data_IF_552946419267
#
_entry.id   IF_552946419267
#
_cell.length_a   1.000
_cell.length_b   1.000
_cell.length_c   1.000
_cell.angle_alpha   90.00
_cell.angle_beta   90.00
_cell.angle_gamma   90.00
#
_symmetry.space_group_name_H-M   'P 1'
#
loop_
_entity.id
_entity.type
_entity.pdbx_description
1 polymer ?
#
# COMPACT_ATOMS: atom_id res chain seq x y z
N UNK A 1 3.17 18.87 -31.34
CA UNK A 1 2.78 17.50 -31.84
C UNK A 1 3.80 17.07 -31.31
N UNK A 2 3.83 15.89 -30.22
CA UNK A 2 4.96 14.83 -29.50
C UNK A 2 5.04 14.01 -30.78
N UNK A 3 5.98 13.54 -30.60
CA UNK A 3 6.48 11.71 -30.86
C UNK A 3 5.72 10.51 -30.44
N UNK A 4 5.54 9.66 -31.25
CA UNK A 4 4.68 8.71 -31.06
C UNK A 4 4.97 7.84 -29.99
N UNK A 5 4.19 7.62 -28.76
CA UNK A 5 5.21 6.83 -27.90
C UNK A 5 4.84 5.40 -28.51
N UNK A 6 6.37 5.17 -28.33
CA UNK A 6 7.05 3.20 -28.16
C UNK A 6 5.71 2.30 -27.38
N UNK A 7 5.52 1.54 -28.19
CA UNK A 7 4.19 0.54 -27.69
C UNK A 7 4.81 -0.43 -26.17
N UNK A 8 3.69 -0.13 -25.12
CA UNK A 8 4.13 -0.61 -23.88
C UNK A 8 5.19 -1.93 -23.36
N UNK A 9 6.00 -1.89 -22.81
CA UNK A 9 6.55 -3.50 -22.60
C UNK A 9 5.65 -4.53 -21.97
N UNK A 10 5.30 -5.33 -22.90
CA UNK A 10 4.85 -6.49 -21.96
C UNK A 10 4.82 -7.85 -21.44
N UNK A 11 6.47 -7.73 -21.06
CA UNK A 11 7.40 -8.77 -21.06
C UNK A 11 7.21 -9.36 -19.67
N UNK A 12 6.08 -8.16 -18.24
CA UNK A 12 5.59 -8.52 -16.93
C UNK A 12 3.88 -8.12 -17.30
N UNK A 13 3.05 -8.67 -17.29
CA UNK A 13 1.55 -8.63 -17.74
C UNK A 13 1.03 -7.62 -16.56
N UNK A 14 1.92 -7.60 -15.18
CA UNK A 14 1.34 -6.72 -14.43
C UNK A 14 1.73 -5.50 -14.34
N UNK A 15 3.13 -5.36 -15.36
CA UNK A 15 3.85 -3.83 -15.34
C UNK A 15 3.31 -3.17 -16.21
N UNK A 16 2.89 -4.21 -17.31
CA UNK A 16 1.42 -3.97 -18.82
C UNK A 16 0.47 -3.08 -18.45
N UNK A 17 0.03 -3.82 -17.45
CA UNK A 17 -1.40 -3.10 -16.73
C UNK A 17 -1.15 -1.63 -16.23
N UNK A 18 -0.18 -1.79 -15.41
CA UNK A 18 0.15 -0.40 -14.74
C UNK A 18 0.36 0.58 -15.69
N UNK A 19 1.15 0.09 -16.66
CA UNK A 19 1.47 1.04 -18.11
C UNK A 19 0.44 1.67 -18.89
N UNK A 20 -0.53 0.88 -18.92
CA UNK A 20 -1.61 0.93 -20.01
C UNK A 20 -2.49 1.85 -18.98
N UNK A 21 -3.13 1.56 -17.62
CA UNK A 21 -3.54 2.26 -16.96
C UNK A 21 -3.15 3.83 -16.81
N UNK A 22 -1.75 3.77 -16.89
CA UNK A 22 -1.29 5.10 -16.93
C UNK A 22 -1.26 6.21 -17.86
N UNK A 23 -0.80 5.74 -19.08
CA UNK A 23 -1.28 5.92 -20.38
C UNK A 23 -2.54 6.24 -20.68
N UNK A 24 -3.61 5.25 -20.27
CA UNK A 24 -5.27 6.01 -20.56
C UNK A 24 -5.69 6.85 -19.68
N UNK A 25 -4.85 7.36 -18.61
CA UNK A 25 -5.46 8.56 -17.57
C UNK A 25 -5.19 9.76 -18.85
N UNK A 26 -3.40 9.62 -19.53
CA UNK A 26 -2.81 10.84 -19.44
C UNK A 26 -3.81 11.13 -21.13
N UNK A 27 -3.98 10.27 -21.57
CA UNK A 27 -4.55 10.26 -22.96
C UNK A 27 -6.14 10.91 -22.72
N UNK A 28 -6.87 10.68 -21.78
CA UNK A 28 -8.00 11.20 -21.52
C UNK A 28 -7.96 12.67 -20.55
N UNK A 29 -6.95 12.44 -20.29
CA UNK A 29 -6.58 14.40 -19.96
C UNK A 29 -6.16 14.99 -20.65
N UNK A 30 -5.68 14.57 -21.83
CA UNK A 30 -5.23 15.26 -23.40
C UNK A 30 -3.81 15.71 -22.78
N UNK A 31 -2.92 15.56 -22.29
CA UNK A 31 -1.93 16.14 -21.27
C UNK A 31 -1.18 15.38 -22.35
N UNK A 32 0.57 15.95 -22.38
CA UNK A 32 1.72 15.55 -22.24
C UNK A 32 2.25 15.39 -21.21
N UNK A 33 3.74 14.74 -21.62
CA UNK A 33 4.80 14.18 -20.34
C UNK A 33 5.29 15.79 -19.71
N UNK A 34 5.38 16.06 -21.03
CA UNK A 34 6.13 18.03 -20.37
C UNK A 34 5.23 18.54 -19.59
N UNK A 35 3.87 18.65 -20.29
CA UNK A 35 2.67 19.62 -19.23
C UNK A 35 2.07 19.02 -17.80
N UNK A 36 2.43 17.92 -17.72
CA UNK A 36 2.94 16.82 -16.28
C UNK A 36 3.48 17.17 -15.71
N UNK A 37 5.04 17.37 -16.16
CA UNK A 37 6.06 17.80 -14.87
C UNK A 37 5.97 19.10 -14.74
N UNK A 38 5.51 19.89 -15.63
CA UNK A 38 5.40 21.57 -15.43
C UNK A 38 4.16 22.14 -14.25
N UNK A 39 3.13 20.99 -14.66
CA UNK A 39 2.56 21.20 -13.22
C UNK A 39 2.49 20.72 -11.89
N UNK A 40 3.84 19.76 -12.11
CA UNK A 40 4.34 19.23 -10.36
C UNK A 40 5.39 20.13 -10.72
N UNK A 41 5.84 21.35 -10.85
CA UNK A 41 7.20 22.08 -10.78
C UNK A 41 8.37 20.92 -10.76
N UNK A 42 8.14 20.61 -11.91
CA UNK A 42 9.72 19.89 -12.52
C UNK A 42 9.81 18.72 -12.08
N UNK A 43 8.86 17.64 -10.93
CA UNK A 43 9.56 16.86 -10.00
C UNK A 43 7.93 16.45 -9.72
N UNK A 44 7.94 14.70 -10.36
CA UNK A 44 8.62 14.22 -11.53
C UNK A 44 8.94 14.85 -12.64
N UNK A 45 10.29 14.63 -13.39
CA UNK A 45 10.22 15.18 -14.82
C UNK A 45 9.78 14.54 -15.68
N UNK A 46 9.63 15.28 -17.40
CA UNK A 46 8.63 14.67 -18.25
C UNK A 46 9.32 12.87 -18.52
N UNK A 47 10.81 13.12 -18.43
CA UNK A 47 11.40 11.55 -18.65
C UNK A 47 10.99 10.70 -17.82
N UNK A 48 10.64 10.92 -16.79
CA UNK A 48 10.33 9.97 -15.65
C UNK A 48 8.98 9.95 -15.49
N UNK A 49 8.18 10.82 -15.97
CA UNK A 49 6.61 9.94 -16.15
C UNK A 49 6.58 8.80 -17.65
N UNK A 50 7.32 9.76 -18.62
CA UNK A 50 7.32 8.66 -19.68
C UNK A 50 8.09 7.35 -19.36
N UNK A 51 8.90 6.97 -18.65
CA UNK A 51 9.32 5.66 -18.37
C UNK A 51 8.19 4.97 -17.18
N UNK A 52 7.43 6.16 -16.66
CA UNK A 52 6.78 5.13 -15.44
C UNK A 52 5.25 4.49 -16.61
N UNK A 53 5.51 5.16 -17.81
CA UNK A 53 4.26 4.75 -18.62
C UNK A 53 4.63 3.82 -19.52
N UNK A 54 5.79 3.11 -19.76
CA UNK A 54 6.43 2.42 -20.67
C UNK A 54 6.47 0.82 -20.19
N UNK A 55 6.02 0.24 -19.27
CA UNK A 55 5.81 -0.68 -18.56
C UNK A 55 7.53 -1.70 -18.73
N UNK A 56 8.60 -0.91 -18.77
CA UNK A 56 10.23 -1.37 -18.43
C UNK A 56 10.60 -1.64 -17.10
N UNK A 57 9.40 -0.68 -16.57
CA UNK A 57 10.23 -1.14 -15.32
C UNK A 57 8.74 -0.54 -14.10
N UNK A 58 8.97 -1.01 -12.67
CA UNK A 58 7.98 -0.40 -11.99
C UNK A 58 8.39 1.01 -11.38
N UNK A 59 7.94 2.08 -11.56
CA UNK A 59 7.76 3.30 -11.19
C UNK A 59 7.76 3.03 -9.63
N UNK A 60 8.48 4.43 -8.95
CA UNK A 60 7.79 4.36 -7.65
C UNK A 60 6.38 4.90 -6.90
N UNK A 61 5.92 4.06 -6.18
CA UNK A 61 4.27 4.63 -5.71
C UNK A 61 4.04 6.29 -5.90
N UNK A 62 5.01 7.34 -5.48
CA UNK A 62 5.27 8.44 -5.43
C UNK A 62 4.70 9.31 -6.72
N UNK A 63 6.08 8.69 -8.03
CA UNK A 63 5.58 9.01 -9.27
C UNK A 63 4.08 8.49 -9.84
N UNK A 64 3.68 7.07 -9.19
CA UNK A 64 2.07 6.99 -9.12
C UNK A 64 1.11 7.75 -9.19
N UNK A 65 1.32 8.54 -8.03
CA UNK A 65 0.98 9.10 -7.13
C UNK A 65 0.86 10.45 -7.54
N UNK A 66 1.66 11.14 -8.18
CA UNK A 66 1.72 12.32 -9.00
C UNK A 66 1.27 11.80 -10.12
N UNK A 67 1.37 11.07 -10.90
CA UNK A 67 0.61 10.85 -12.49
C UNK A 67 -0.76 10.88 -12.64
N UNK A 68 -1.44 9.92 -11.08
CA UNK A 68 -3.00 10.43 -10.63
C UNK A 68 -3.41 11.85 -10.89
N UNK A 69 -2.73 12.41 -9.43
CA UNK A 69 -3.13 13.50 -9.31
C UNK A 69 -3.07 14.55 -10.44
N UNK A 70 -1.85 14.80 -11.72
CA UNK A 70 -1.87 15.70 -12.24
C UNK A 70 -3.03 15.29 -13.30
N UNK A 71 -3.21 13.87 -13.76
CA UNK A 71 -4.38 13.62 -14.68
C UNK A 71 -5.67 13.40 -14.18
N UNK A 72 -5.68 13.92 -12.80
CA UNK A 72 -6.99 14.16 -12.50
C UNK A 72 -7.97 15.09 -13.01
N UNK A 73 -9.06 14.62 -13.72
CA UNK A 73 -10.18 15.46 -14.55
C UNK A 73 -11.44 15.90 -13.87
N UNK A 74 -12.34 16.79 -14.16
CA UNK A 74 -13.50 16.61 -13.47
C UNK A 74 -14.08 15.56 -14.14
N UNK A 75 -14.05 14.59 -14.92
CA UNK A 75 -14.80 13.37 -15.31
C UNK A 75 -14.54 12.25 -14.87
N UNK A 76 -13.72 12.57 -13.87
CA UNK A 76 -13.82 11.22 -11.99
C UNK A 76 -14.44 11.56 -11.64
N UNK A 77 -16.02 11.24 -11.95
CA UNK A 77 -17.02 11.69 -11.28
C UNK A 77 -16.65 10.65 -9.25
N UNK A 78 -16.12 9.87 -9.31
CA UNK A 78 -15.73 9.75 -8.12
C UNK A 78 -14.81 10.53 -7.36
N UNK A 79 -13.92 11.51 -8.05
CA UNK A 79 -12.85 11.99 -7.95
C UNK A 79 -11.22 11.37 -7.38
N UNK A 80 -10.32 11.89 -7.41
CA UNK A 80 -9.21 11.59 -7.56
C UNK A 80 -8.88 10.18 -6.42
N UNK A 81 -9.41 9.88 -5.52
CA UNK A 81 -9.17 9.01 -4.52
C UNK A 81 -9.30 7.47 -5.27
N UNK A 82 -10.71 7.50 -6.03
CA UNK A 82 -10.69 5.80 -6.77
C UNK A 82 -9.66 5.83 -7.59
N UNK A 83 -8.88 6.51 -8.29
CA UNK A 83 -8.03 6.47 -9.38
C UNK A 83 -7.04 6.05 -8.40
N UNK A 84 -6.69 6.78 -7.17
CA UNK A 84 -5.87 6.39 -6.56
C UNK A 84 -5.67 5.08 -5.82
N UNK A 85 -6.67 4.74 -5.65
CA UNK A 85 -6.64 3.11 -5.04
C UNK A 85 -6.54 2.15 -6.10
N UNK A 86 -7.19 2.22 -7.54
CA UNK A 86 -6.94 1.34 -8.23
C UNK A 86 -5.67 1.01 -9.00
N UNK A 87 -5.06 2.50 -8.94
CA UNK A 87 -3.75 2.67 -9.03
C UNK A 87 -2.39 2.41 -8.29
N UNK A 88 -2.63 2.21 -6.64
CA UNK A 88 -1.69 1.33 -6.06
C UNK A 88 -1.95 -0.10 -6.00
N UNK A 89 -3.05 -0.27 -6.28
CA UNK A 89 -3.53 -1.96 -6.32
C UNK A 89 -2.78 -2.14 -7.72
N UNK A 90 -2.90 -2.02 -8.55
CA UNK A 90 -2.00 -1.73 -9.78
C UNK A 90 -0.43 -2.18 -9.58
N UNK A 91 -0.01 -0.64 -9.10
CA UNK A 91 1.13 -0.97 -8.48
C UNK A 91 1.67 -1.99 -7.65
N UNK A 92 1.31 -2.93 -6.52
CA UNK A 92 1.28 -3.59 -5.69
C UNK A 92 1.53 -4.60 -6.63
N UNK A 93 0.58 -5.18 -7.56
CA UNK A 93 0.91 -6.25 -8.37
C UNK A 93 2.12 -5.97 -9.06
N UNK A 94 2.31 -5.07 -9.99
CA UNK A 94 3.25 -4.81 -10.73
C UNK A 94 4.54 -4.98 -9.91
N UNK A 95 4.65 -4.68 -8.90
CA UNK A 95 5.94 -4.78 -8.10
C UNK A 95 6.17 -5.90 -6.79
N UNK A 96 5.12 -6.46 -6.90
CA UNK A 96 5.40 -8.10 -6.50
C UNK A 96 5.20 -9.00 -7.47
N UNK A 97 4.69 -8.98 -8.88
CA UNK A 97 5.43 -9.51 -10.07
C UNK A 97 6.90 -9.24 -10.45
N UNK A 98 7.55 -8.35 -9.99
CA UNK A 98 8.85 -7.85 -10.42
C UNK A 98 9.75 -8.45 -9.59
N UNK A 99 9.59 -8.12 -8.32
CA UNK A 99 10.29 -8.39 -7.26
C UNK A 99 10.21 -9.48 -6.27
N UNK A 100 9.15 -9.92 -6.10
CA UNK A 100 8.56 -10.84 -4.96
C UNK A 100 9.04 -12.67 -6.06
N UNK A 101 9.53 -13.57 -4.89
CA UNK A 101 10.18 -14.34 -5.64
C UNK A 101 9.26 -15.16 -5.70
N UNK A 102 9.36 -16.37 -6.85
CA UNK A 102 8.59 -16.56 -7.66
C UNK A 102 7.60 -18.16 -6.67
N UNK A 103 7.97 -18.51 -5.05
CA UNK A 103 7.54 -19.70 -4.30
C UNK A 103 6.18 -18.26 -4.05
N UNK A 104 6.32 -17.23 -3.52
CA UNK A 104 5.76 -16.58 -2.47
C UNK A 104 4.30 -16.55 -3.27
N UNK A 105 3.35 -16.94 -3.07
CA UNK A 105 2.17 -17.14 -4.19
C UNK A 105 1.19 -16.67 -3.47
N UNK A 106 0.63 -16.22 -2.24
CA UNK A 106 -0.39 -15.83 -0.87
C UNK A 106 0.36 -15.18 -0.16
N UNK A 107 -0.42 -14.33 0.50
CA UNK A 107 -0.38 -13.15 1.71
C UNK A 107 -0.04 -14.26 2.92
N UNK A 108 0.61 -13.91 3.97
CA UNK A 108 -0.05 -14.70 5.16
C UNK A 108 -1.37 -14.60 5.42
N UNK A 109 -1.62 -15.40 6.30
CA UNK A 109 -2.39 -15.18 6.96
C UNK A 109 -2.48 -14.75 8.39
N UNK A 110 -3.26 -13.58 8.93
CA UNK A 110 -2.99 -13.81 10.61
C UNK A 110 -3.60 -14.33 11.46
N UNK A 111 -4.83 -15.05 11.01
CA UNK A 111 -5.37 -15.87 11.60
C UNK A 111 -5.10 -17.39 12.45
N UNK A 112 -4.31 -17.89 11.50
CA UNK A 112 -3.34 -18.98 11.33
C UNK A 112 -2.16 -18.56 12.70
N UNK A 113 -1.53 -17.39 12.92
CA UNK A 113 -0.88 -16.96 13.81
C UNK A 113 -0.94 -17.57 15.48
N UNK A 114 0.09 -18.36 16.29
CA UNK A 114 -0.27 -18.74 17.47
C UNK A 114 0.65 -18.27 18.64
N UNK A 115 2.37 -18.41 17.65
CA UNK A 115 2.87 -18.07 18.83
C UNK A 115 4.07 -16.47 17.78
N UNK A 116 4.60 -16.77 18.89
CA UNK A 116 5.60 -15.08 18.74
C UNK A 116 7.16 -15.11 17.62
N UNK A 117 7.62 -16.24 17.76
CA UNK A 117 7.88 -17.02 16.29
C UNK A 117 7.49 -16.89 14.97
N UNK A 118 5.63 -17.31 15.12
CA UNK A 118 5.07 -17.40 13.85
C UNK A 118 4.38 -15.65 13.46
N UNK A 119 4.44 -15.23 14.56
CA UNK A 119 4.28 -13.93 14.00
C UNK A 119 5.31 -12.65 13.81
N UNK A 120 6.72 -12.42 14.09
CA UNK A 120 7.75 -12.65 13.32
C UNK A 120 7.77 -13.01 12.27
N UNK A 121 7.70 -14.04 11.62
CA UNK A 121 7.84 -15.05 9.88
C UNK A 121 6.96 -14.31 9.19
N UNK A 122 5.17 -14.10 9.86
CA UNK A 122 4.38 -13.55 9.11
C UNK A 122 4.76 -12.25 8.70
N UNK A 123 5.23 -11.42 9.47
CA UNK A 123 5.80 -9.91 9.22
C UNK A 123 6.55 -10.60 8.48
N UNK A 124 7.55 -10.95 8.16
CA UNK A 124 8.74 -11.27 7.37
C UNK A 124 7.90 -11.57 5.96
N UNK A 125 7.08 -12.45 6.49
CA UNK A 125 6.41 -12.91 4.78
C UNK A 125 5.46 -12.16 4.19
N UNK A 126 4.84 -11.00 4.66
CA UNK A 126 4.00 -10.01 4.42
C UNK A 126 5.00 -9.06 3.42
N UNK A 127 6.03 -8.72 3.97
CA UNK A 127 7.07 -7.77 3.31
C UNK A 127 7.61 -8.06 1.99
N UNK A 128 8.15 -9.55 2.24
CA UNK A 128 8.49 -10.46 0.97
C UNK A 128 7.25 -10.29 -0.21
N UNK A 129 6.16 -10.85 0.66
CA UNK A 129 5.22 -10.84 -0.32
C UNK A 129 4.58 -9.26 -1.48
N UNK A 130 4.83 -8.28 -0.50
CA UNK A 130 4.47 -7.35 -1.28
C UNK A 130 5.87 -6.75 -2.07
N UNK A 131 6.62 -7.01 -2.10
CA UNK A 131 7.99 -7.04 -3.40
C UNK A 131 8.80 -6.33 -2.42
N UNK A 132 9.45 -6.46 -1.52
CA UNK A 132 10.70 -6.22 -0.56
C UNK A 132 10.60 -4.32 -0.42
N UNK A 133 9.77 -3.92 0.33
CA UNK A 133 10.11 -2.57 0.46
C UNK A 133 11.45 -2.34 1.11
N UNK A 134 12.68 -1.53 0.95
CA UNK A 134 13.27 -1.24 1.70
C UNK A 134 13.02 -0.29 2.52
N UNK A 135 13.79 -0.78 3.78
CA UNK A 135 13.70 0.04 5.11
C UNK A 135 13.68 1.71 4.91
N UNK A 136 14.40 2.58 3.96
CA UNK A 136 14.48 3.28 4.11
C UNK A 136 13.05 3.93 3.00
N UNK A 137 12.45 3.04 2.20
CA UNK A 137 11.16 3.58 2.02
C UNK A 137 9.92 3.39 2.91
N UNK A 138 10.42 2.27 3.73
CA UNK A 138 9.42 2.06 4.82
C UNK A 138 9.66 3.03 5.80
N UNK A 139 10.53 3.73 6.38
CA UNK A 139 11.32 5.19 7.21
C UNK A 139 9.61 5.86 6.24
N UNK A 140 10.20 6.23 5.54
CA UNK A 140 9.65 7.50 4.42
C UNK A 140 8.05 7.20 4.40
N UNK A 141 7.48 6.11 4.79
CA UNK A 141 6.13 6.16 4.68
C UNK A 141 5.41 5.56 5.97
N UNK A 142 6.19 5.86 6.75
CA UNK A 142 5.99 5.96 8.63
C UNK A 142 6.30 7.45 8.93
N UNK A 143 5.73 7.75 10.30
CA UNK A 143 5.96 8.91 11.08
C UNK A 143 7.18 8.54 11.13
N UNK A 144 7.79 9.87 11.14
CA UNK A 144 9.24 10.02 12.46
C UNK A 144 9.70 9.74 13.71
N UNK A 145 10.37 8.43 13.47
CA UNK A 145 10.92 7.80 14.50
C UNK A 145 9.84 6.86 15.05
N UNK A 146 8.85 6.32 14.24
CA UNK A 146 7.74 5.52 14.73
C UNK A 146 8.74 3.90 13.88
N UNK A 147 9.09 3.78 12.93
CA UNK A 147 9.71 2.61 12.35
C UNK A 147 10.99 3.36 11.50
N UNK A 148 12.14 3.66 12.76
CA UNK A 148 13.33 4.21 12.08
C UNK A 148 14.47 2.86 11.14
N UNK A 149 14.92 3.60 10.74
CA UNK A 149 15.44 2.11 9.28
C UNK A 149 16.33 0.87 10.04
N UNK A 150 16.93 1.54 11.39
CA UNK A 150 17.84 0.07 11.97
C UNK A 150 16.94 -0.55 12.21
N UNK A 151 15.83 -0.44 12.60
CA UNK A 151 14.68 -1.14 13.55
C UNK A 151 14.35 -2.05 12.27
N UNK A 152 13.20 -1.43 11.58
CA UNK A 152 12.90 -2.17 10.03
C UNK A 152 13.92 -3.52 9.72
N UNK A 153 15.42 -3.11 9.37
CA UNK A 153 16.36 -3.85 9.15
C UNK A 153 16.42 -5.24 10.07
N UNK A 154 16.24 -4.69 11.45
CA UNK A 154 16.23 -5.67 12.24
C UNK A 154 14.66 -6.74 12.59
N UNK A 155 13.50 -6.72 12.21
CA UNK A 155 12.27 -6.88 11.85
C UNK A 155 12.86 -8.04 10.52
N UNK A 156 12.81 -7.71 9.32
CA UNK A 156 12.83 -8.04 7.92
C UNK A 156 13.99 -9.56 8.19
N UNK A 157 15.12 -9.01 8.82
CA UNK A 157 16.29 -9.63 9.09
C UNK A 157 15.80 -10.92 9.87
N UNK A 158 14.60 -10.44 11.24
CA UNK A 158 14.28 -11.70 12.34
C UNK A 158 14.85 -11.53 13.30
N UNK A 159 16.00 -10.47 13.64
CA UNK A 159 16.35 -10.05 14.81
C UNK A 159 15.68 -9.25 16.04
N UNK A 160 14.23 -9.23 15.68
CA UNK A 160 13.47 -8.30 16.71
C UNK A 160 11.77 -8.30 16.39
N UNK A 161 11.17 -8.45 17.35
CA UNK A 161 9.75 -7.83 16.77
C UNK A 161 9.45 -6.44 17.39
N UNK A 162 8.37 -6.20 16.44
CA UNK A 162 7.83 -4.50 16.33
C UNK A 162 7.91 -4.30 18.43
N UNK A 163 8.03 -3.67 19.18
CA UNK A 163 8.71 -3.08 20.85
C UNK A 163 6.95 -2.96 21.29
N UNK A 164 5.98 -1.99 20.19
CA UNK A 164 4.56 -1.87 20.47
C UNK A 164 4.00 -2.03 19.58
N UNK A 165 2.33 -2.19 19.74
CA UNK A 165 1.64 -1.66 18.44
C UNK A 165 1.81 -0.62 17.84
N UNK A 166 2.29 0.69 17.51
CA UNK A 166 2.54 1.92 16.63
C UNK A 166 3.75 1.18 15.66
N UNK A 167 4.79 0.61 16.23
CA UNK A 167 5.69 0.18 15.10
C UNK A 167 5.13 -0.93 14.36
N UNK A 168 4.48 -2.06 14.67
CA UNK A 168 3.85 -3.02 13.69
C UNK A 168 2.59 -2.61 12.99
N UNK A 169 1.88 -1.36 13.06
CA UNK A 169 1.09 -1.00 12.58
C UNK A 169 1.87 -0.53 11.21
N UNK A 170 2.96 0.19 11.90
CA UNK A 170 3.79 1.21 10.76
C UNK A 170 4.34 0.44 9.74
N UNK A 171 5.21 -0.86 10.22
CA UNK A 171 5.54 -1.41 9.38
C UNK A 171 4.67 -2.29 8.48
N UNK A 172 3.30 -2.62 8.98
CA UNK A 172 2.39 -3.48 8.26
C UNK A 172 1.89 -2.71 6.91
N UNK A 173 1.59 -0.90 7.37
CA UNK A 173 1.16 -0.02 6.58
C UNK A 173 2.48 0.26 5.61
N UNK A 174 3.54 -0.16 5.95
CA UNK A 174 4.64 0.66 4.80
C UNK A 174 4.92 -1.16 4.16
N UNK A 175 4.17 -1.77 4.49
CA UNK A 175 3.59 -2.97 3.85
C UNK A 175 2.33 -3.00 2.79
N UNK A 176 2.14 -1.88 3.01
CA UNK A 176 0.82 -1.83 1.83
C UNK A 176 -0.51 -2.51 2.85
N UNK A 177 -0.43 -2.81 4.10
CA UNK A 177 -1.50 -3.45 4.47
C UNK A 177 -2.27 -1.76 5.49
N UNK A 178 -3.27 -1.71 4.90
CA UNK A 178 -3.85 -0.11 5.03
C UNK A 178 -5.52 -0.29 5.51
N UNK A 179 -6.13 -1.17 5.52
CA UNK A 179 -7.05 -1.55 5.71
C UNK A 179 -7.12 -1.35 7.33
N UNK A 180 -8.15 -1.38 7.83
CA UNK A 180 -8.53 -1.25 9.66
C UNK A 180 -9.03 -2.51 10.23
N UNK A 181 -9.79 -3.31 9.30
CA UNK A 181 -10.20 -4.52 9.30
C UNK A 181 -8.82 -5.67 9.18
N UNK A 182 -8.20 -5.50 8.35
CA UNK A 182 -6.60 -6.42 7.83
C UNK A 182 -6.18 -6.16 8.92
N UNK A 183 -5.55 -5.17 9.20
CA UNK A 183 -4.78 -4.12 10.96
C UNK A 183 -5.25 -4.86 12.17
N UNK A 184 -6.26 -4.65 12.21
CA UNK A 184 -7.00 -5.53 13.77
C UNK A 184 -6.73 -7.05 13.55
N UNK A 185 -7.08 -7.79 12.23
CA UNK A 185 -6.27 -8.94 12.42
C UNK A 185 -5.33 -9.32 12.76
N UNK A 186 -4.36 -8.61 11.87
CA UNK A 186 -2.75 -8.44 12.89
C UNK A 186 -2.39 -8.49 14.55
N UNK A 187 -3.12 -7.30 14.50
CA UNK A 187 -3.15 -6.91 16.17
C UNK A 187 -3.57 -8.11 17.37
N UNK A 188 -4.64 -8.75 16.52
CA UNK A 188 -5.25 -10.08 17.35
C UNK A 188 -4.19 -10.91 17.44
N UNK A 189 -3.70 -11.18 16.21
CA UNK A 189 -2.30 -12.36 15.87
C UNK A 189 -1.30 -11.83 17.08
N UNK A 190 -0.91 -10.21 17.06
CA UNK A 190 0.01 -10.12 17.77
C UNK A 190 -0.24 -10.52 19.47
N UNK A 191 -1.39 -10.18 19.99
CA UNK A 191 -2.34 -10.06 21.05
C UNK A 191 -1.87 -11.76 21.67
N UNK A 192 -2.69 -12.70 20.31
CA UNK A 192 -2.55 -13.89 21.26
C UNK A 192 -1.28 -14.75 20.97
N UNK A 193 -0.22 -14.19 20.23
CA UNK A 193 1.34 -14.32 20.09
C UNK A 193 1.95 -14.41 21.26
N UNK A 194 1.74 -13.26 21.71
CA UNK A 194 2.67 -12.13 22.78
C UNK A 194 2.16 -12.82 23.86
N UNK A 195 0.85 -13.17 24.55
CA UNK A 195 0.27 -13.74 25.35
C UNK A 195 1.13 -14.53 26.29
N UNK A 196 1.64 -15.87 25.51
CA UNK A 196 2.24 -16.94 25.71
C UNK A 196 3.20 -16.83 25.50
N UNK A 197 4.14 -15.19 25.80
CA UNK A 197 5.52 -15.10 25.84
C UNK A 197 5.72 -14.47 27.19
N UNK A 198 6.16 -15.09 28.23
CA UNK A 198 6.42 -14.28 29.84
C UNK A 198 7.41 -13.06 29.45
N UNK A 199 8.31 -13.12 28.20
CA UNK A 199 9.48 -11.95 28.51
C UNK A 199 8.42 -10.63 27.64
N UNK A 200 7.27 -10.23 26.98
CA UNK A 200 6.45 -9.56 26.22
C UNK A 200 5.34 -9.22 26.72
N UNK A 201 4.89 -10.20 27.79
CA UNK A 201 3.25 -10.01 28.65
C UNK A 201 3.49 -8.24 29.28
N UNK A 202 4.49 -7.96 29.66
CA UNK A 202 4.29 -6.43 30.21
C UNK A 202 3.40 -5.17 29.59
N UNK A 203 3.63 -5.40 27.86
CA UNK A 203 3.10 -4.48 27.14
C UNK A 203 1.90 -4.96 26.44
N UNK A 204 1.04 -6.26 27.04
CA UNK A 204 0.15 -6.51 26.53
C UNK A 204 -1.03 -5.52 26.59
N UNK A 205 -1.29 -5.00 27.50
CA UNK A 205 -2.58 -3.97 27.33
C UNK A 205 -2.40 -3.17 26.25
N UNK A 206 -1.06 -2.30 25.97
CA UNK A 206 -1.27 -1.64 25.39
C UNK A 206 -1.55 -2.10 23.12
N UNK A 207 -1.08 -3.28 23.32
CA UNK A 207 -1.56 -4.33 22.18
C UNK A 207 -2.77 -4.26 21.97
N UNK A 208 -3.37 -4.53 23.23
CA UNK A 208 -4.92 -5.31 23.47
C UNK A 208 -5.95 -3.77 23.09
N UNK A 209 -5.17 -2.68 23.77
CA UNK A 209 -5.78 -1.41 23.65
C UNK A 209 -5.78 -1.11 22.12
N UNK A 210 -4.73 -0.79 21.41
CA UNK A 210 -4.90 -0.91 20.12
C UNK A 210 -5.48 -1.63 19.14
N UNK A 211 -5.61 -2.98 19.46
CA UNK A 211 -6.49 -3.85 18.59
C UNK A 211 -8.11 -3.46 18.99
N UNK A 212 -8.55 -2.77 19.70
CA UNK A 212 -10.04 -3.05 20.07
C UNK A 212 -9.91 -1.48 19.62
N UNK A 213 -9.12 -0.40 19.43
CA UNK A 213 -9.99 0.79 18.61
C UNK A 213 -9.08 0.53 16.85
N UNK A 214 -8.66 -0.18 16.98
CA UNK A 214 -8.96 -0.28 15.34
C UNK A 214 -10.07 -1.19 14.74
N UNK A 215 -10.80 -2.02 15.41
CA UNK A 215 -12.24 -2.80 15.68
C UNK A 215 -12.80 -1.91 15.52
N UNK A 216 -12.92 -0.98 16.71
CA UNK A 216 -13.94 0.43 16.30
C UNK A 216 -13.93 1.21 14.94
N UNK A 217 -12.78 1.58 14.82
CA UNK A 217 -12.87 2.34 13.31
C UNK A 217 -12.98 1.56 12.33
N UNK A 218 -12.66 0.21 12.34
CA UNK A 218 -13.23 -0.69 11.33
C UNK A 218 -14.84 -0.88 11.43
N UNK A 219 -15.50 -0.97 12.56
CA UNK A 219 -16.86 -0.55 12.72
C UNK A 219 -17.77 0.61 12.13
N UNK A 220 -17.06 1.53 12.88
CA UNK A 220 -17.50 2.81 12.28
C UNK A 220 -17.60 2.82 11.18
N UNK A 221 -16.53 2.88 10.42
CA UNK A 221 -16.57 2.68 8.49
C UNK A 221 -17.11 1.91 7.94
N UNK A 222 -17.82 0.44 8.26
CA UNK A 222 -18.55 0.00 7.69
C UNK A 222 -20.03 0.65 7.99
N UNK A 223 -19.92 1.17 9.39
CA UNK A 223 -21.63 1.64 9.39
C UNK A 223 -21.76 3.08 8.69
N UNK A 224 -20.69 3.89 8.61
CA UNK A 224 -20.71 4.81 7.52
C UNK A 224 -20.62 4.54 6.28
N UNK A 225 -19.99 3.39 5.91
CA UNK A 225 -20.27 3.36 3.85
C UNK A 225 -21.80 2.78 4.31
N UNK A 226 -22.48 1.72 5.50
CA UNK A 226 -23.60 1.21 4.75
C UNK A 226 -24.91 2.80 4.87
N UNK A 227 -24.51 3.59 5.83
CA UNK A 227 -25.50 4.84 6.04
C UNK A 227 -25.30 5.49 4.58
N UNK A 228 -24.01 6.18 3.89
CA UNK A 228 -24.07 6.46 2.82
C UNK A 228 -24.99 5.83 1.42
N UNK A 229 -24.78 4.54 1.21
CA UNK A 229 -25.25 3.54 0.39
C UNK A 229 -26.63 3.78 0.02
N UNK A 230 -27.16 3.96 1.53
CA UNK A 230 -29.13 4.00 1.90
C UNK A 230 -29.48 5.13 1.58
N UNK A 231 -28.95 6.08 1.97
CA UNK A 231 -28.67 8.06 1.30
C UNK A 231 -28.65 8.22 -0.03
N UNK A 232 -27.69 7.38 -0.84
CA UNK A 232 -27.35 7.38 -1.93
C UNK A 232 -28.42 6.51 -3.29
N UNK A 233 -29.35 5.60 -2.41
CA UNK A 233 -30.88 5.01 -3.05
C UNK A 233 -31.72 5.49 -2.64
N UNK A 234 -32.35 6.20 -1.74
CA UNK A 234 -33.19 7.11 -1.59
C UNK A 234 -33.39 8.34 -2.77
N UNK A 235 -32.05 9.07 -2.65
CA UNK A 235 -32.09 9.79 -3.77
C UNK A 235 -32.18 9.19 -5.30
N UNK A 236 -31.90 8.00 -5.71
CA UNK A 236 -32.06 7.67 -6.81
C UNK A 236 -33.18 7.45 -7.11
N UNK A 237 -34.33 7.31 -6.33
CA UNK A 237 -35.42 6.69 -6.26
C UNK A 237 -36.61 8.13 -5.81
N UNK A 238 -36.11 9.46 -5.44
CA UNK A 238 -36.85 10.68 -5.51
C UNK A 238 -36.58 11.11 -7.21
#
# INVERSE_FOLDING_TARGET
MGRSENPVDRAVPERAQLADFLRDRKNTAGLTYRQMAKAVGGQPSEATFERAASGTIVPSMETVRMFIITTTTERDGLGPQFALIGGRELWIRARRATRAPYYVRRAPDPTLISDTAGFLRALRHQHVWIGYPTPGEMERMSEPGVLPRTTTRRIIDGDALPVDPQQAIAFLKACYVTDEAELASWLAAAVRSLREDPARSKNLDKWMKAHQELVQQAESKDLATVTALREKEEKRAA
#
